data_IF_671844604727
#
_entry.id   IF_671844604727
#
_cell.length_a   1.000
_cell.length_b   1.000
_cell.length_c   1.000
_cell.angle_alpha   90.00
_cell.angle_beta   90.00
_cell.angle_gamma   90.00
#
_symmetry.space_group_name_H-M   'P 1'
#
loop_
_entity.id
_entity.type
_entity.pdbx_description
1 polymer ?
#
# COMPACT_ATOMS: atom_id res chain seq x y z
N UNK A 1 49.12 6.59 -25.04
CA UNK A 1 48.22 5.74 -24.65
C UNK A 1 48.22 4.75 -23.23
N UNK A 2 47.74 4.88 -22.61
CA UNK A 2 47.82 4.69 -21.04
C UNK A 2 46.47 3.77 -20.91
N UNK A 3 47.74 2.21 -20.96
CA UNK A 3 46.52 1.07 -20.48
C UNK A 3 45.64 1.26 -19.55
N UNK A 4 44.54 0.82 -19.90
CA UNK A 4 43.51 0.98 -18.83
C UNK A 4 43.75 -0.27 -17.85
N UNK A 5 43.10 0.07 -16.79
CA UNK A 5 43.69 -0.92 -15.39
C UNK A 5 42.45 -2.34 -15.83
N UNK A 6 42.48 -2.92 -15.89
CA UNK A 6 41.37 -4.92 -16.75
C UNK A 6 40.76 -4.34 -14.85
N UNK A 7 39.37 -3.68 -15.26
CA UNK A 7 38.47 -3.80 -14.08
C UNK A 7 37.88 -5.37 -13.92
N UNK A 8 38.53 -5.57 -12.56
CA UNK A 8 37.96 -6.83 -12.21
C UNK A 8 36.43 -6.93 -11.76
N UNK A 9 35.71 -7.33 -13.07
CA UNK A 9 34.35 -7.75 -12.80
C UNK A 9 33.92 -8.62 -11.13
N UNK A 10 34.07 -7.81 -10.34
CA UNK A 10 33.61 -8.19 -8.57
C UNK A 10 32.37 -8.95 -9.10
N UNK A 11 32.41 -10.74 -8.88
CA UNK A 11 31.15 -11.30 -9.51
C UNK A 11 30.40 -11.28 -8.20
N UNK A 12 28.82 -11.74 -8.46
CA UNK A 12 27.84 -11.12 -7.65
C UNK A 12 28.15 -12.53 -6.57
N UNK A 13 28.80 -13.81 -6.71
CA UNK A 13 28.81 -14.68 -5.08
C UNK A 13 29.88 -13.93 -4.34
N UNK A 14 31.06 -13.30 -4.62
CA UNK A 14 32.15 -12.73 -4.24
C UNK A 14 31.61 -11.53 -3.09
N UNK A 15 30.07 -10.62 -3.79
CA UNK A 15 29.61 -9.65 -2.82
C UNK A 15 28.99 -10.74 -1.88
N UNK A 16 28.31 -11.50 -2.48
CA UNK A 16 27.37 -12.65 -1.09
C UNK A 16 28.54 -13.07 -0.08
N UNK A 17 29.75 -13.12 -0.03
CA UNK A 17 30.26 -13.98 0.92
C UNK A 17 30.80 -12.35 1.50
N UNK A 18 31.15 -11.30 0.83
CA UNK A 18 31.68 -10.04 1.73
C UNK A 18 31.14 -9.27 2.47
N UNK A 19 29.31 -9.15 1.40
CA UNK A 19 28.40 -8.68 2.25
C UNK A 19 27.21 -9.61 2.34
N UNK A 20 27.21 -10.44 3.16
CA UNK A 20 26.42 -11.64 3.46
C UNK A 20 24.78 -10.69 4.31
N UNK A 21 23.90 -11.22 3.40
CA UNK A 21 22.66 -10.52 4.15
C UNK A 21 22.07 -11.57 5.30
N UNK A 22 21.83 -10.43 6.00
CA UNK A 22 21.76 -10.83 7.56
C UNK A 22 19.73 -11.41 7.48
N UNK A 23 19.80 -11.92 9.51
CA UNK A 23 18.51 -12.16 9.11
C UNK A 23 17.93 -10.98 9.05
N UNK A 24 16.24 -10.75 8.59
CA UNK A 24 15.29 -10.17 8.80
C UNK A 24 15.00 -9.25 10.00
N UNK A 25 15.09 -10.44 11.41
CA UNK A 25 14.60 -9.74 12.52
C UNK A 25 15.69 -9.03 12.90
N UNK A 26 17.02 -8.87 12.34
CA UNK A 26 18.25 -8.19 12.41
C UNK A 26 17.89 -6.77 11.89
N UNK A 27 16.59 -6.58 11.08
CA UNK A 27 16.42 -5.81 10.36
C UNK A 27 14.58 -5.16 10.45
N UNK A 28 14.47 -4.68 11.78
CA UNK A 28 13.58 -4.72 12.29
C UNK A 28 12.33 -3.27 10.99
N UNK A 29 12.69 -2.77 10.49
CA UNK A 29 11.95 -2.37 9.64
C UNK A 29 11.61 -2.69 8.31
N UNK A 30 12.68 -3.61 7.96
CA UNK A 30 12.00 -4.39 6.86
C UNK A 30 10.73 -5.26 7.13
N UNK A 31 10.21 -5.52 8.59
CA UNK A 31 9.19 -6.36 9.06
C UNK A 31 8.03 -5.16 8.49
N UNK A 32 8.17 -4.01 8.49
CA UNK A 32 7.03 -3.35 8.76
C UNK A 32 7.39 -3.00 6.67
N UNK A 33 8.12 -2.49 5.80
CA UNK A 33 8.26 -3.09 4.98
C UNK A 33 7.33 -4.30 3.93
N UNK A 34 7.69 -5.32 4.68
CA UNK A 34 6.96 -6.36 4.04
C UNK A 34 5.50 -6.51 4.39
N UNK A 35 5.12 -6.07 5.73
CA UNK A 35 3.84 -5.45 6.21
C UNK A 35 2.95 -4.87 4.96
N UNK A 36 3.44 -3.68 4.66
CA UNK A 36 3.35 -2.93 3.48
C UNK A 36 2.86 -4.08 2.21
N UNK A 37 3.31 -4.46 1.62
CA UNK A 37 3.60 -5.60 0.44
C UNK A 37 2.79 -6.43 0.80
N UNK A 38 2.09 -6.80 2.15
CA UNK A 38 1.19 -7.96 2.12
C UNK A 38 -0.12 -7.25 2.54
N UNK A 39 -0.20 -5.86 3.17
CA UNK A 39 -1.49 -5.33 3.08
C UNK A 39 -1.67 -4.56 1.85
N UNK A 40 -0.96 -4.33 0.91
CA UNK A 40 -1.02 -4.26 -0.45
C UNK A 40 -1.83 -5.47 -1.29
N UNK A 41 -1.52 -6.41 -1.26
CA UNK A 41 -1.72 -7.68 -1.77
C UNK A 41 -2.75 -8.04 -1.42
N UNK A 42 -3.43 -8.09 0.45
CA UNK A 42 -4.45 -7.78 0.87
C UNK A 42 -5.38 -7.05 -0.02
N UNK A 43 -4.88 -5.71 0.01
CA UNK A 43 -6.33 -4.54 -0.64
C UNK A 43 -6.08 -4.74 -2.06
N UNK A 44 -5.66 -5.36 -3.05
CA UNK A 44 -5.75 -6.09 -4.59
C UNK A 44 -6.81 -7.13 -4.11
N UNK A 45 -6.29 -8.19 -3.72
CA UNK A 45 -7.47 -9.03 -3.21
C UNK A 45 -8.88 -8.59 -3.00
N UNK A 46 -9.36 -7.47 -2.10
CA UNK A 46 -10.28 -7.57 -1.51
C UNK A 46 -10.99 -6.15 -2.49
N UNK A 47 -10.36 -5.12 -2.53
CA UNK A 47 -10.72 -3.85 -3.02
C UNK A 47 -10.59 -4.17 -4.98
N UNK A 48 -9.55 -4.18 -5.63
CA UNK A 48 -9.19 -3.94 -7.25
C UNK A 48 -10.04 -5.02 -7.65
N UNK A 49 -9.75 -6.45 -7.31
CA UNK A 49 -10.24 -7.60 -7.73
C UNK A 49 -11.86 -7.39 -7.67
N UNK A 50 -12.45 -6.79 -7.35
CA UNK A 50 -14.02 -6.54 -6.97
C UNK A 50 -14.26 -5.55 -7.99
N UNK A 51 -13.26 -4.81 -8.60
CA UNK A 51 -13.65 -3.65 -9.63
C UNK A 51 -13.56 -4.44 -10.71
N UNK A 52 -12.48 -5.49 -11.29
CA UNK A 52 -12.24 -6.20 -12.23
C UNK A 52 -13.58 -6.96 -12.06
N UNK A 53 -13.81 -7.72 -11.32
CA UNK A 53 -14.78 -8.73 -11.29
C UNK A 53 -16.34 -8.26 -12.01
N UNK A 54 -16.56 -7.07 -11.33
CA UNK A 54 -17.79 -6.52 -11.72
C UNK A 54 -18.05 -6.00 -13.48
N UNK A 55 -17.27 -5.76 -13.84
CA UNK A 55 -17.59 -5.67 -15.81
C UNK A 55 -17.12 -7.09 -16.32
N UNK A 56 -16.41 -7.86 -15.51
CA UNK A 56 -16.26 -9.35 -16.20
C UNK A 56 -17.58 -10.08 -16.19
N UNK A 57 -18.43 -9.71 -15.13
CA UNK A 57 -19.59 -10.59 -15.10
C UNK A 57 -20.58 -10.20 -16.15
N UNK A 58 -20.20 -8.88 -16.48
CA UNK A 58 -21.50 -7.55 -17.40
C UNK A 58 -22.11 -6.93 -16.06
N UNK A 59 -21.84 -6.68 -15.60
CA UNK A 59 -22.42 -5.85 -14.26
C UNK A 59 -21.68 -4.92 -13.80
N UNK A 60 -22.42 -4.28 -13.41
CA UNK A 60 -21.87 -2.62 -12.51
C UNK A 60 -21.12 -3.16 -10.91
N UNK A 61 -20.53 -2.20 -10.29
CA UNK A 61 -19.95 -2.38 -9.48
C UNK A 61 -21.01 -2.44 -8.43
N UNK A 62 -21.96 -1.80 -8.21
CA UNK A 62 -23.11 -1.60 -7.60
C UNK A 62 -24.30 -2.73 -7.23
N UNK A 63 -24.26 -2.76 -8.41
CA UNK A 63 -25.15 -4.53 -9.24
C UNK A 63 -23.96 -5.74 -8.13
N UNK A 64 -22.94 -5.54 -7.98
CA UNK A 64 -22.57 -6.82 -7.53
C UNK A 64 -22.22 -6.62 -6.32
N UNK A 65 -22.25 -5.15 -5.48
CA UNK A 65 -22.47 -4.79 -4.07
C UNK A 65 -24.16 -5.66 -3.38
N UNK A 66 -25.00 -4.87 -4.55
CA UNK A 66 -26.11 -4.79 -4.23
C UNK A 66 -27.14 -5.90 -4.35
N UNK A 67 -27.16 -6.70 -5.38
CA UNK A 67 -27.75 -7.88 -6.29
C UNK A 67 -26.38 -8.87 -5.87
N UNK A 68 -27.00 -10.04 -4.81
CA UNK A 68 -26.24 -11.50 -4.25
C UNK A 68 -26.25 -12.38 -5.81
N UNK A 69 -25.21 -11.45 -6.64
CA UNK A 69 -24.32 -12.15 -7.57
C UNK A 69 -23.35 -13.36 -7.46
N UNK A 70 -23.13 -14.32 -8.11
CA UNK A 70 -22.66 -15.77 -7.87
C UNK A 70 -21.46 -15.24 -7.77
N UNK A 71 -20.31 -15.21 -7.00
CA UNK A 71 -18.85 -14.78 -7.39
C UNK A 71 -18.13 -16.07 -7.64
N UNK A 72 -16.59 -15.70 -8.37
CA UNK A 72 -15.79 -16.44 -8.25
C UNK A 72 -15.37 -17.17 -7.21
N UNK A 73 -14.91 -18.13 -6.69
CA UNK A 73 -14.36 -18.57 -5.08
C UNK A 73 -15.50 -18.03 -4.14
N UNK A 74 -16.70 -17.29 -4.23
CA UNK A 74 -17.65 -16.48 -3.33
C UNK A 74 -16.17 -15.50 -3.06
N UNK A 75 -15.54 -14.65 -3.45
CA UNK A 75 -14.33 -13.95 -3.16
C UNK A 75 -15.12 -12.22 -4.01
N UNK A 76 -14.72 -11.38 -3.53
CA UNK A 76 -14.48 -10.84 -1.96
C UNK A 76 -16.14 -11.29 -1.27
N UNK A 77 -15.78 -11.63 -0.03
CA UNK A 77 -16.91 -11.73 1.29
C UNK A 77 -17.96 -11.05 1.13
N UNK A 78 -19.27 -10.94 0.90
CA UNK A 78 -20.71 -10.39 0.59
C UNK A 78 -20.50 -8.93 1.27
N UNK A 79 -20.39 -9.75 2.66
CA UNK A 79 -20.18 -8.98 3.68
C UNK A 79 -19.42 -7.27 3.45
N UNK A 80 -18.12 -7.43 3.31
CA UNK A 80 -16.34 -6.61 2.68
C UNK A 80 -17.37 -6.01 1.95
N UNK A 81 -18.07 -6.58 0.80
CA UNK A 81 -18.46 -5.32 -0.23
C UNK A 81 -19.93 -4.79 0.51
N UNK A 82 -20.64 -5.39 0.90
CA UNK A 82 -21.71 -4.30 1.57
C UNK A 82 -21.04 -3.65 2.76
N UNK A 83 -20.12 -3.84 3.59
CA UNK A 83 -19.57 -2.79 4.83
C UNK A 83 -18.56 -1.69 3.91
N UNK A 84 -17.41 -2.20 3.99
CA UNK A 84 -16.37 -2.05 3.76
C UNK A 84 -16.29 -0.88 2.60
N UNK A 85 -16.60 -1.76 1.46
CA UNK A 85 -16.58 -1.51 0.44
C UNK A 85 -17.02 -0.29 -0.33
N UNK A 86 -18.11 -0.52 -0.31
CA UNK A 86 -19.83 0.49 -0.13
C UNK A 86 -19.45 1.63 0.40
N UNK A 87 -19.28 1.96 1.67
CA UNK A 87 -19.28 3.29 2.54
C UNK A 87 -17.89 3.78 1.81
N UNK A 88 -16.94 2.93 1.71
CA UNK A 88 -15.66 4.04 0.92
C UNK A 88 -15.82 4.36 0.06
N UNK A 89 -16.50 3.50 -1.29
CA UNK A 89 -16.39 3.95 -2.29
C UNK A 89 -17.74 5.22 -2.37
N UNK A 90 -18.85 5.11 -1.58
CA UNK A 90 -19.47 6.09 -1.64
C UNK A 90 -19.22 7.37 -0.73
N UNK A 91 -18.50 7.33 0.46
CA UNK A 91 -18.25 8.89 0.84
C UNK A 91 -16.93 8.86 0.62
N UNK A 92 -15.72 8.39 0.42
CA UNK A 92 -14.51 9.08 0.15
C UNK A 92 -13.83 8.51 -1.25
N UNK A 93 -13.94 7.44 -2.23
CA UNK A 93 -13.57 7.29 -2.84
C UNK A 93 -14.46 6.88 -4.30
N UNK A 94 -15.31 7.89 -4.44
CA UNK A 94 -16.62 7.86 -5.98
C UNK A 94 -15.98 6.71 -6.88
N UNK A 95 -14.60 6.67 -7.67
CA UNK A 95 -14.09 6.23 -8.46
C UNK A 95 -14.43 4.79 -8.35
N UNK A 96 -14.37 4.09 -7.30
CA UNK A 96 -14.49 2.54 -6.87
C UNK A 96 -15.55 1.73 -7.33
N UNK A 97 -16.49 3.05 -7.16
CA UNK A 97 -18.48 2.59 -7.75
C UNK A 97 -18.73 2.58 -8.94
N UNK A 98 -17.67 3.88 -9.60
CA UNK A 98 -18.06 4.82 -10.70
C UNK A 98 -17.40 4.01 -11.87
N UNK A 99 -16.30 2.93 -11.64
CA UNK A 99 -15.17 2.11 -11.96
C UNK A 99 -15.34 2.73 -13.63
N UNK A 100 -14.55 3.44 -13.74
CA UNK A 100 -14.41 4.55 -15.37
C UNK A 100 -13.52 3.51 -15.96
N UNK A 101 -13.16 3.39 -16.95
CA UNK A 101 -12.26 2.68 -17.82
C UNK A 101 -10.99 2.66 -17.86
N UNK A 102 -10.38 3.66 -17.36
CA UNK A 102 -8.78 4.22 -17.06
C UNK A 102 -8.50 3.38 -15.53
N UNK A 103 -9.63 3.38 -14.63
CA UNK A 103 -9.88 2.81 -13.10
C UNK A 103 -9.78 1.45 -13.36
N UNK A 104 -10.63 0.59 -14.28
CA UNK A 104 -10.52 -0.85 -14.86
C UNK A 104 -9.36 -1.25 -15.18
N UNK A 105 -8.64 -0.58 -16.56
CA UNK A 105 -7.30 -0.22 -16.55
C UNK A 105 -6.27 -0.96 -15.28
N UNK A 106 -5.87 0.19 -14.57
CA UNK A 106 -5.65 0.06 -13.77
C UNK A 106 -5.23 -0.99 -12.41
N UNK A 107 -7.07 -1.28 -12.10
CA UNK A 107 -7.29 -2.39 -11.28
C UNK A 107 -6.69 -3.62 -12.15
N UNK A 108 -6.96 -4.26 -13.09
CA UNK A 108 -6.30 -5.11 -13.89
C UNK A 108 -4.38 -4.81 -13.73
N UNK A 109 -4.08 -4.09 -13.96
CA UNK A 109 -2.17 -3.73 -13.65
C UNK A 109 -2.08 -4.20 -12.32
N UNK A 110 -3.58 -3.80 -11.47
CA UNK A 110 -2.57 -3.90 -10.06
C UNK A 110 -2.64 -5.73 -9.88
N UNK A 111 -3.81 -6.28 -10.26
CA UNK A 111 -4.44 -7.72 -10.51
C UNK A 111 -3.29 -8.55 -10.95
N UNK A 112 -2.97 -8.42 -11.70
CA UNK A 112 -2.08 -8.93 -12.57
C UNK A 112 -0.48 -8.75 -12.98
N UNK A 113 -0.01 -7.85 -12.34
CA UNK A 113 1.37 -7.53 -12.35
C UNK A 113 1.80 -7.08 -11.18
N UNK A 114 1.13 -6.00 -10.25
CA UNK A 114 1.37 -5.18 -9.42
C UNK A 114 1.13 -6.35 -7.90
N UNK A 115 0.53 -7.11 -7.73
CA UNK A 115 0.48 -8.06 -6.91
C UNK A 115 1.60 -9.11 -6.70
N UNK A 116 1.55 -9.58 -7.84
CA UNK A 116 3.35 -10.55 -7.81
C UNK A 116 4.34 -9.77 -7.86
N UNK A 117 4.06 -8.79 -8.37
CA UNK A 117 5.61 -7.66 -7.73
C UNK A 117 5.45 -7.33 -6.54
N UNK A 118 4.81 -7.03 -5.64
CA UNK A 118 4.80 -7.24 -4.12
C UNK A 118 5.08 -8.16 -3.56
N UNK A 119 4.52 -9.42 -3.91
CA UNK A 119 4.97 -11.07 -3.59
C UNK A 119 6.17 -10.62 -3.60
N UNK A 120 7.01 -10.55 -5.09
CA UNK A 120 8.16 -11.16 -4.82
C UNK A 120 9.27 -9.98 -4.01
N UNK A 121 8.83 -8.61 -3.96
CA UNK A 121 9.15 -7.62 -3.19
C UNK A 121 9.27 -8.40 -1.69
N UNK A 122 7.85 -8.62 -0.92
CA UNK A 122 8.08 -9.00 0.48
C UNK A 122 8.54 -10.10 0.17
N UNK A 123 8.96 -11.11 -0.63
CA UNK A 123 10.01 -12.32 -0.18
C UNK A 123 11.32 -11.94 -0.54
N UNK A 124 11.78 -11.26 -1.48
CA UNK A 124 13.33 -10.52 -1.70
C UNK A 124 13.47 -9.42 0.12
N UNK A 125 12.94 -8.61 0.85
CA UNK A 125 13.18 -8.20 1.65
C UNK A 125 13.08 -9.31 2.99
N UNK A 126 12.39 -10.15 2.96
CA UNK A 126 12.15 -11.13 3.74
C UNK A 126 13.54 -11.93 3.98
N UNK A 127 14.19 -12.52 2.75
CA UNK A 127 15.01 -13.35 2.39
C UNK A 127 16.46 -12.21 2.31
N UNK A 128 16.29 -10.85 1.97
CA UNK A 128 17.58 -10.48 1.86
C UNK A 128 17.78 -10.46 0.49
N UNK A 129 17.16 -10.76 -0.54
CA UNK A 129 17.81 -11.04 -1.72
C UNK A 129 18.13 -9.60 -2.46
N UNK A 130 19.45 -9.22 -2.16
CA UNK A 130 20.03 -8.62 -2.96
C UNK A 130 19.95 -8.11 -4.96
N UNK A 131 19.48 -9.24 -5.82
CA UNK A 131 19.50 -9.06 -6.80
C UNK A 131 17.97 -8.29 -7.37
N UNK A 132 16.96 -8.48 -6.18
CA UNK A 132 15.68 -7.72 -6.51
C UNK A 132 15.64 -6.47 -5.98
N UNK A 133 17.38 -5.77 -6.11
CA UNK A 133 17.31 -3.97 -5.55
C UNK A 133 17.17 -3.30 -7.00
N UNK A 134 17.23 -3.60 -8.17
CA UNK A 134 16.78 -2.47 -9.19
C UNK A 134 15.44 -2.66 -9.26
N UNK A 135 14.63 -3.88 -9.24
CA UNK A 135 13.70 -4.15 -9.80
C UNK A 135 12.63 -3.63 -8.46
N UNK A 136 13.13 -3.78 -7.13
CA UNK A 136 12.08 -3.46 -6.20
C UNK A 136 12.65 -1.35 -6.40
N UNK A 137 13.39 -1.16 -6.66
CA UNK A 137 13.21 0.53 -7.12
C UNK A 137 12.15 1.08 -8.04
N UNK A 138 12.40 0.07 -9.45
CA UNK A 138 11.11 0.01 -10.61
C UNK A 138 9.84 -0.19 -9.93
N UNK A 139 9.90 -1.20 -9.20
CA UNK A 139 8.32 -1.47 -8.44
C UNK A 139 7.69 -0.29 -7.74
N UNK A 140 9.20 0.05 -6.98
CA UNK A 140 8.28 1.33 -5.57
C UNK A 140 8.02 2.70 -6.92
N UNK A 141 9.01 3.24 -7.62
CA UNK A 141 8.45 4.43 -8.67
C UNK A 141 7.28 4.06 -9.35
N UNK A 142 7.16 2.95 -10.21
CA UNK A 142 6.03 2.65 -10.53
C UNK A 142 4.43 2.74 -9.39
N UNK A 143 4.32 1.86 -8.17
CA UNK A 143 4.12 2.73 -7.12
C UNK A 143 3.57 3.67 -6.40
N UNK A 144 4.69 5.02 -7.08
CA UNK A 144 4.53 6.01 -6.68
C UNK A 144 3.96 6.83 -7.60
N UNK A 145 4.39 6.36 -9.47
CA UNK A 145 3.50 6.93 -10.35
C UNK A 145 2.27 6.76 -10.26
N UNK A 146 1.75 5.21 -9.91
CA UNK A 146 0.36 4.93 -10.24
C UNK A 146 -0.67 6.00 -8.83
N UNK A 147 0.15 6.32 -7.86
CA UNK A 147 -0.72 6.64 -6.73
C UNK A 147 -0.90 8.39 -6.98
N UNK A 148 0.35 8.70 -7.64
CA UNK A 148 0.40 10.75 -8.35
C UNK A 148 -1.01 10.66 -9.09
N UNK A 149 -1.32 9.54 -9.76
CA UNK A 149 -2.02 9.54 -10.88
C UNK A 149 -3.74 9.50 -10.19
N UNK A 150 -3.79 8.34 -9.18
CA UNK A 150 -4.78 8.16 -8.49
C UNK A 150 -5.02 9.24 -7.44
N UNK A 151 -3.95 10.26 -7.11
CA UNK A 151 -4.28 11.14 -6.18
C UNK A 151 -4.79 12.64 -6.97
N UNK A 152 -4.37 12.69 -8.31
CA UNK A 152 -4.82 13.81 -9.35
C UNK A 152 -6.10 13.80 -9.30
N UNK A 153 -6.52 12.18 -9.86
CA UNK A 153 -7.92 11.99 -10.12
C UNK A 153 -8.93 12.27 -8.98
N UNK A 154 -8.66 11.87 -8.00
CA UNK A 154 -9.34 12.30 -6.97
C UNK A 154 -9.54 13.24 -6.34
N UNK A 155 -8.38 14.14 -6.55
CA UNK A 155 -8.61 15.38 -5.84
C UNK A 155 -9.28 16.74 -6.97
N UNK A 156 -9.29 16.28 -8.61
CA UNK A 156 -9.66 17.26 -9.61
C UNK A 156 -10.00 16.76 -10.85
N UNK A 157 -10.72 15.28 -10.78
CA UNK A 157 -11.07 14.55 -11.65
C UNK A 157 -12.67 14.86 -12.24
N UNK A 158 -12.81 15.83 -11.40
CA UNK A 158 -14.32 16.00 -11.93
C UNK A 158 -15.97 15.06 -11.07
N UNK A 159 -16.82 15.71 -11.59
CA UNK A 159 -18.33 14.95 -11.07
C UNK A 159 -17.84 13.20 -11.55
N UNK A 160 -18.00 12.77 -10.08
CA UNK A 160 -18.12 11.33 -10.16
C UNK A 160 -17.25 10.70 -10.25
N UNK A 161 -16.19 11.21 -10.18
CA UNK A 161 -14.60 10.77 -10.24
C UNK A 161 -13.71 11.49 -9.20
N UNK A 162 -13.96 12.75 -8.39
CA UNK A 162 -13.66 13.52 -7.04
C UNK A 162 -14.37 12.89 -6.44
N UNK A 163 -12.67 12.85 -5.24
CA UNK A 163 -13.46 12.34 -3.82
C UNK A 163 -14.16 13.23 -3.04
N UNK A 164 -15.38 12.53 -2.37
CA UNK A 164 -16.37 13.36 -1.80
C UNK A 164 -15.63 14.07 -0.37
N UNK A 165 -14.74 13.22 0.22
CA UNK A 165 -13.58 13.89 1.59
C UNK A 165 -12.05 13.86 0.57
N UNK A 166 -11.81 15.14 0.75
CA UNK A 166 -10.38 15.09 -0.32
C UNK A 166 -9.88 14.97 1.00
N UNK A 167 -9.34 15.30 2.14
CA UNK A 167 -8.83 15.28 3.60
C UNK A 167 -8.86 13.78 3.75
N UNK A 168 -9.64 12.81 4.15
CA UNK A 168 -9.96 11.35 3.97
C UNK A 168 -9.02 10.70 3.02
N UNK A 169 -9.51 11.00 1.95
CA UNK A 169 -9.47 10.38 0.70
C UNK A 169 -7.15 10.63 1.11
N UNK A 170 -6.91 11.74 1.01
CA UNK A 170 -5.70 12.00 1.07
C UNK A 170 -4.77 11.11 1.82
N UNK A 171 -5.25 11.35 3.25
CA UNK A 171 -4.60 10.36 4.31
C UNK A 171 -4.69 9.26 4.24
N UNK A 172 -5.78 8.10 3.41
CA UNK A 172 -5.84 7.34 3.17
C UNK A 172 -4.78 6.78 2.27
N UNK A 173 -4.43 7.21 1.12
CA UNK A 173 -3.49 7.27 0.13
C UNK A 173 -2.11 7.46 0.43
N UNK A 174 -2.08 8.56 1.40
CA UNK A 174 -0.85 8.76 1.79
C UNK A 174 0.21 7.79 2.12
N UNK A 175 -0.13 6.47 2.56
CA UNK A 175 0.87 5.88 3.24
C UNK A 175 1.61 5.28 1.94
N UNK A 176 0.69 4.91 1.08
CA UNK A 176 1.47 4.50 -0.81
C UNK A 176 2.07 5.30 -0.87
N UNK A 177 1.93 6.56 -0.57
CA UNK A 177 3.54 7.65 -1.24
C UNK A 177 4.10 7.52 -0.11
N UNK A 178 4.41 7.51 1.34
CA UNK A 178 5.33 7.30 1.83
C UNK A 178 6.35 6.20 2.01
N UNK A 179 5.73 4.85 1.98
CA UNK A 179 6.24 3.66 1.66
C UNK A 179 7.22 3.70 0.43
N UNK A 180 6.83 3.87 -0.74
CA UNK A 180 7.76 4.08 -1.98
C UNK A 180 9.13 5.18 -2.03
N UNK A 181 8.91 5.69 -1.56
CA UNK A 181 10.15 6.68 -1.28
C UNK A 181 11.05 6.45 -0.38
N UNK A 182 10.58 5.88 0.80
CA UNK A 182 11.22 5.23 2.07
C UNK A 182 11.71 4.03 1.56
N UNK A 183 11.55 2.70 0.42
CA UNK A 183 11.75 2.10 -0.20
C UNK A 183 12.53 2.19 -0.92
N UNK A 184 12.84 3.42 -2.23
CA UNK A 184 13.58 3.90 -3.42
C UNK A 184 14.99 4.05 -2.67
N UNK A 185 14.88 5.09 -1.38
CA UNK A 185 15.75 5.67 -0.68
C UNK A 185 16.75 4.85 -0.03
N UNK A 186 16.15 3.57 0.56
CA UNK A 186 16.90 2.41 1.02
C UNK A 186 17.67 1.88 -0.07
N UNK A 187 16.67 1.46 -0.88
CA UNK A 187 17.30 0.41 -2.28
C UNK A 187 18.25 1.44 -3.43
N UNK A 188 18.09 2.45 -3.04
CA UNK A 188 19.05 3.39 -3.71
C UNK A 188 20.64 3.29 -3.26
N UNK A 189 20.55 3.48 -1.94
CA UNK A 189 22.18 3.45 -1.19
C UNK A 189 23.14 2.62 -1.78
N UNK A 190 24.08 2.93 -2.26
CA UNK A 190 25.65 2.84 -2.43
C UNK A 190 26.34 2.03 -1.93
N UNK A 191 25.58 0.73 -1.10
CA UNK A 191 26.04 -0.07 -0.60
C UNK A 191 26.39 -1.30 -1.42
N UNK A 192 27.04 -2.67 -1.56
CA UNK A 192 26.51 -3.72 -2.65
C UNK A 192 25.19 -4.35 -2.12
N UNK A 193 25.17 -4.32 -1.22
CA UNK A 193 24.20 -4.91 0.22
C UNK A 193 23.21 -4.08 0.84
N UNK A 194 22.22 -3.89 0.99
CA UNK A 194 21.57 -3.44 1.59
C UNK A 194 20.56 -4.33 2.69
N UNK A 195 21.10 -5.23 2.58
CA UNK A 195 20.68 -6.56 3.47
C UNK A 195 21.42 -7.24 4.25
N UNK A 196 22.97 -6.47 4.35
CA UNK A 196 24.01 -6.67 5.40
C UNK A 196 24.05 -6.22 6.39
N UNK A 197 24.86 -6.90 7.29
CA UNK A 197 25.18 -5.91 8.67
C UNK A 197 25.99 -4.62 8.49
N UNK A 198 26.71 -4.62 7.71
CA UNK A 198 27.28 -3.02 7.58
C UNK A 198 26.67 -2.25 7.34
N UNK A 199 25.46 -2.45 6.55
CA UNK A 199 24.67 -1.27 6.26
C UNK A 199 23.46 -0.90 7.28
N UNK A 200 22.54 -1.98 8.14
CA UNK A 200 22.33 -1.74 9.07
C UNK A 200 22.89 -1.52 10.15
N UNK A 201 24.20 -1.27 10.94
CA UNK A 201 24.85 -0.56 11.79
C UNK A 201 25.11 1.12 11.36
N UNK A 202 25.32 1.05 10.20
CA UNK A 202 25.73 2.64 9.36
C UNK A 202 25.07 2.67 8.35
N UNK A 203 23.66 2.93 8.84
CA UNK A 203 22.90 4.07 7.58
C UNK A 203 23.11 4.99 7.67
N UNK A 204 23.10 5.49 6.50
CA UNK A 204 22.77 7.24 6.47
C UNK A 204 22.17 7.99 7.27
N UNK A 205 21.80 9.08 7.93
CA UNK A 205 21.20 10.03 8.60
C UNK A 205 19.90 10.12 7.88
N UNK A 206 20.17 10.35 6.81
CA UNK A 206 18.57 10.35 5.96
C UNK A 206 18.08 9.39 5.98
N UNK A 207 18.62 8.06 5.97
CA UNK A 207 17.51 6.58 5.89
C UNK A 207 16.82 6.95 7.47
N UNK A 208 17.74 7.42 8.60
CA UNK A 208 16.78 7.27 9.66
C UNK A 208 15.84 8.49 10.00
N UNK A 209 16.16 9.41 9.29
CA UNK A 209 14.51 10.37 9.14
C UNK A 209 13.51 9.75 8.28
N UNK A 210 14.04 9.17 6.99
CA UNK A 210 12.82 8.75 6.73
C UNK A 210 11.78 7.77 7.43
N UNK A 211 12.57 6.64 7.47
CA UNK A 211 12.26 5.64 8.81
C UNK A 211 11.54 5.48 9.88
N UNK A 212 11.73 6.65 10.73
CA UNK A 212 11.52 7.90 11.30
C UNK A 212 9.70 8.46 11.05
N UNK A 213 9.81 9.25 9.81
CA UNK A 213 9.05 10.15 9.57
C UNK A 213 7.47 8.80 9.02
N UNK A 214 8.20 7.62 8.89
CA UNK A 214 7.25 6.29 8.09
C UNK A 214 6.73 6.06 9.50
N UNK A 215 7.70 5.67 10.34
CA UNK A 215 6.83 5.17 11.87
C UNK A 215 5.57 6.17 12.54
N UNK A 216 5.84 7.34 12.17
CA UNK A 216 4.93 8.77 12.79
C UNK A 216 3.57 8.44 11.69
N UNK A 217 4.24 8.77 10.39
CA UNK A 217 2.97 8.22 9.85
C UNK A 217 2.14 6.92 9.87
N UNK A 218 2.64 5.86 9.92
CA UNK A 218 1.78 4.52 10.31
C UNK A 218 0.98 4.71 11.76
N UNK A 219 1.42 5.51 12.56
CA UNK A 219 0.85 5.81 14.25
C UNK A 219 0.11 6.59 13.37
N UNK A 220 0.01 7.97 12.77
CA UNK A 220 -1.33 8.58 12.71
C UNK A 220 -2.09 7.67 11.44
N UNK A 221 -2.12 7.20 10.82
CA UNK A 221 -3.02 6.03 9.87
C UNK A 221 -3.20 5.46 10.53
N UNK A 222 -2.71 4.69 11.79
CA UNK A 222 -3.70 3.44 12.99
C UNK A 222 -4.68 4.62 13.71
N UNK A 223 -4.26 5.84 14.22
CA UNK A 223 -5.05 6.66 14.37
C UNK A 223 -6.54 6.90 13.52
N UNK A 224 -6.38 7.77 12.44
CA UNK A 224 -7.29 7.70 11.58
C UNK A 224 -8.00 6.97 11.45
N UNK A 225 -8.03 5.84 10.61
CA UNK A 225 -8.44 4.67 10.56
C UNK A 225 -8.94 4.40 11.83
N UNK A 226 -8.69 3.86 12.76
CA UNK A 226 -9.19 3.63 14.10
C UNK A 226 -10.65 4.20 14.52
N UNK A 227 -10.06 6.20 14.27
CA UNK A 227 -11.25 7.44 14.41
C UNK A 227 -12.43 6.41 13.05
N UNK A 228 -12.34 6.74 12.00
CA UNK A 228 -12.78 6.30 10.80
C UNK A 228 -13.50 5.11 11.03
N UNK A 229 -13.45 3.98 11.86
CA UNK A 229 -13.82 2.89 12.03
C UNK A 229 -14.81 3.46 12.96
N UNK A 230 -14.26 4.12 14.36
CA UNK A 230 -15.64 4.34 15.37
C UNK A 230 -16.59 5.21 14.98
N UNK A 231 -16.05 6.47 14.09
CA UNK A 231 -17.83 7.25 13.45
C UNK A 231 -18.13 6.54 12.45
N UNK A 232 -17.85 5.36 11.91
CA UNK A 232 -18.83 4.33 10.68
C UNK A 232 -19.03 3.45 11.10
N UNK A 233 -18.58 2.57 12.66
CA UNK A 233 -19.39 1.42 13.35
C UNK A 233 -20.56 1.20 13.36
N UNK A 234 -21.80 2.52 13.38
CA UNK A 234 -22.75 1.78 12.99
C UNK A 234 -23.04 1.10 11.72
N UNK A 235 -22.34 1.69 10.73
CA UNK A 235 -22.42 1.40 8.94
C UNK A 235 -21.72 0.25 8.84
N UNK A 236 -20.49 0.04 9.57
CA UNK A 236 -19.52 -1.08 9.12
C UNK A 236 -20.15 -2.46 10.24
N UNK A 237 -20.39 -2.38 11.31
CA UNK A 237 -20.58 -2.84 12.22
C UNK A 237 -21.87 -3.02 13.06
N UNK A 238 -23.30 -3.33 11.89
CA UNK A 238 -23.93 -3.19 12.50
C UNK A 238 -24.93 -3.76 14.08
N UNK A 239 -24.84 -3.26 15.23
CA UNK A 239 -25.73 -3.78 16.09
C UNK A 239 -24.25 -4.59 17.12
N UNK A 240 -23.13 -3.93 16.83
CA UNK A 240 -21.71 -4.11 17.73
C UNK A 240 -21.85 -3.22 18.87
N UNK A 241 -21.41 -3.04 19.78
CA UNK A 241 -21.12 -2.24 21.10
C UNK A 241 -19.58 -1.63 20.25
N UNK A 242 -19.52 -0.18 20.82
CA UNK A 242 -18.72 0.26 19.93
C UNK A 242 -17.23 -0.04 20.88
N UNK A 243 -15.83 -0.38 20.08
CA UNK A 243 -14.74 -1.28 20.23
C UNK A 243 -14.31 -0.43 20.83
N UNK A 244 -14.07 -0.10 21.88
CA UNK A 244 -13.87 0.48 23.27
C UNK A 244 -14.65 1.56 24.03
N UNK A 245 -15.12 1.10 25.12
CA UNK A 245 -15.77 1.89 25.87
C UNK A 245 -15.40 3.57 25.99
N UNK A 246 -14.14 3.70 26.68
CA UNK A 246 -13.64 5.34 26.85
C UNK A 246 -12.60 5.83 26.10
N UNK A 247 -12.38 5.34 24.80
CA UNK A 247 -11.42 6.19 23.88
C UNK A 247 -12.66 6.46 23.01
N UNK A 248 -13.74 5.81 22.50
CA UNK A 248 -14.80 6.00 21.20
C UNK A 248 -15.72 7.77 21.87
N UNK A 249 -15.93 7.67 23.09
CA UNK A 249 -16.76 9.03 23.29
C UNK A 249 -15.76 10.36 23.09
N UNK A 250 -14.55 10.30 23.58
CA UNK A 250 -13.76 11.28 23.40
C UNK A 250 -13.54 11.18 22.00
N UNK A 251 -13.45 10.96 21.28
CA UNK A 251 -13.10 10.76 19.71
C UNK A 251 -13.79 11.27 19.23
N UNK A 252 -15.52 10.89 19.14
CA UNK A 252 -16.86 10.96 18.92
C UNK A 252 -16.67 12.61 19.10
N UNK A 253 -16.65 12.97 20.11
CA UNK A 253 -17.03 14.39 20.65
C UNK A 253 -15.47 15.33 20.04
N UNK A 254 -14.28 14.73 19.77
CA UNK A 254 -13.64 15.82 18.73
C UNK A 254 -13.91 15.80 17.61
N UNK A 255 -14.63 14.84 16.96
CA UNK A 255 -15.28 14.61 15.57
C UNK A 255 -16.36 16.02 15.57
N UNK A 256 -17.49 16.12 16.52
CA UNK A 256 -18.23 17.10 16.42
C UNK A 256 -17.63 18.44 16.73
N UNK A 257 -16.40 18.84 16.84
CA UNK A 257 -15.36 19.53 16.51
C UNK A 257 -14.78 20.53 15.32
N UNK A 258 -15.28 19.57 14.42
CA UNK A 258 -14.67 19.92 13.03
C UNK A 258 -15.49 19.37 11.80
N UNK A 259 -17.12 19.41 12.18
CA UNK A 259 -18.09 19.60 10.95
C UNK A 259 -18.66 20.76 11.09
#
# INVERSE_FOLDING_TARGET
MTASKPTTKVTSSQIAESFPSVSVWKRPFDIIIIAFYLTFIASTAFFDYHNVLAPALGVTVRDLIDKDIKRPLDWPPAQFTKTAFRIWGEQIDPVMITNPHFWQIMEWINVVFMTFGNAAMALAFTFGWRSFRTLGIVHATSLLYSLVVCIGIGMYGGEGYESVNKFQFLVAYSLYVTFPIVIIGRLWYETPNVFCRDYVSNKPFMQHVLEGFCVIHIFFFIFFFYHWILVNTPYVFPGSPPPVPVLGPYLMELSKLNL
#
